data_IF_104134373361
#
_entry.id   IF_104134373361
#
_cell.length_a   1.000
_cell.length_b   1.000
_cell.length_c   1.000
_cell.angle_alpha   90.00
_cell.angle_beta   90.00
_cell.angle_gamma   90.00
#
_symmetry.space_group_name_H-M   'P 1'
#
loop_
_entity.id
_entity.type
_entity.pdbx_description
1 polymer ?
#
# COMPACT_ATOMS: atom_id res chain seq x y z
N UNK A 1 -11.93 22.41 7.27
CA UNK A 1 -10.95 21.33 6.81
C UNK A 1 -11.39 20.41 6.58
N UNK A 2 -12.82 19.80 6.91
CA UNK A 2 -13.52 18.41 6.53
C UNK A 2 -14.60 18.61 5.09
N UNK A 3 -14.77 19.85 4.70
CA UNK A 3 -15.79 20.15 3.54
C UNK A 3 -14.35 20.07 2.08
N UNK A 4 -12.82 20.39 2.33
CA UNK A 4 -11.79 20.06 1.34
C UNK A 4 -11.77 18.49 0.87
N UNK A 5 -11.58 17.84 2.65
CA UNK A 5 -11.37 16.18 2.23
C UNK A 5 -12.69 15.37 1.80
N UNK A 6 -13.20 16.02 2.15
CA UNK A 6 -14.77 15.40 1.39
C UNK A 6 -15.02 15.93 0.02
N UNK A 7 -14.79 17.19 -0.84
CA UNK A 7 -14.58 17.62 -2.04
C UNK A 7 -13.75 16.79 -2.97
N UNK A 8 -12.23 16.17 -2.59
CA UNK A 8 -11.20 16.39 -2.85
C UNK A 8 -10.61 14.84 -3.08
N UNK A 9 -10.84 14.41 -1.75
CA UNK A 9 -10.87 13.13 -2.05
C UNK A 9 -11.76 11.92 -1.16
N UNK A 10 -12.88 12.88 -1.12
CA UNK A 10 -14.30 12.04 -0.48
C UNK A 10 -14.31 11.07 0.69
N UNK A 11 -13.40 12.03 1.75
CA UNK A 11 -13.05 11.38 2.89
C UNK A 11 -13.40 12.36 3.96
N UNK A 12 -13.72 11.43 5.02
CA UNK A 12 -13.76 12.32 5.98
C UNK A 12 -12.39 12.67 6.77
N UNK A 13 -13.03 14.05 7.88
CA UNK A 13 -11.35 14.55 8.42
C UNK A 13 -10.73 12.87 9.12
N UNK A 14 -11.81 12.64 9.85
CA UNK A 14 -10.81 11.20 10.08
C UNK A 14 -9.84 10.19 9.19
N UNK A 15 -10.56 10.21 8.17
CA UNK A 15 -10.21 9.47 6.78
C UNK A 15 -8.84 10.26 6.35
N UNK A 16 -8.96 11.46 6.35
CA UNK A 16 -7.95 12.18 6.03
C UNK A 16 -6.34 12.38 6.59
N UNK A 17 -6.96 11.54 7.93
CA UNK A 17 -5.46 10.89 8.65
C UNK A 17 -4.86 10.24 8.26
N UNK A 18 -5.80 8.91 7.87
CA UNK A 18 -5.29 7.32 7.32
C UNK A 18 -4.66 7.78 5.74
N UNK A 19 -5.22 8.91 5.12
CA UNK A 19 -4.30 9.10 3.93
C UNK A 19 -3.57 9.49 4.06
N UNK A 20 -2.92 10.74 4.90
CA UNK A 20 -1.64 11.33 5.22
C UNK A 20 -0.75 10.57 5.84
N UNK A 21 -0.76 9.62 6.57
CA UNK A 21 -0.20 9.09 7.25
C UNK A 21 0.43 7.70 6.60
N UNK A 22 -0.63 6.69 5.84
CA UNK A 22 -0.35 6.18 4.75
C UNK A 22 0.54 6.76 3.80
N UNK A 23 0.54 7.72 2.97
CA UNK A 23 1.50 8.11 2.42
C UNK A 23 2.86 8.35 2.82
N UNK A 24 2.74 8.61 3.91
CA UNK A 24 4.14 9.08 4.38
C UNK A 24 4.68 7.71 5.15
N UNK A 25 4.06 6.80 5.69
CA UNK A 25 5.03 5.46 5.94
C UNK A 25 4.68 4.35 5.02
N UNK A 26 3.71 4.40 3.88
CA UNK A 26 3.66 2.77 3.53
C UNK A 26 2.58 2.34 4.04
N UNK A 27 2.62 0.89 3.16
CA UNK A 27 2.72 -0.47 3.52
C UNK A 27 2.80 -1.05 4.83
N UNK A 28 1.89 -1.56 5.53
CA UNK A 28 0.77 -1.54 5.57
C UNK A 28 0.08 -0.37 7.02
N UNK A 29 0.90 0.74 6.86
CA UNK A 29 0.29 1.72 8.00
C UNK A 29 -0.96 1.89 7.53
N UNK A 30 -1.51 2.90 6.69
CA UNK A 30 -2.58 3.36 6.03
C UNK A 30 -3.75 2.46 6.28
N UNK A 31 -3.62 0.96 5.95
CA UNK A 31 -4.58 0.39 6.32
C UNK A 31 -4.85 -0.33 7.70
N UNK A 32 -3.77 -0.40 8.57
CA UNK A 32 -3.68 -0.22 9.59
C UNK A 32 -4.75 0.58 10.30
N UNK A 33 -3.93 2.05 10.11
CA UNK A 33 -5.18 3.20 10.53
C UNK A 33 -6.39 3.32 10.05
N UNK A 34 -6.78 3.01 8.60
CA UNK A 34 -8.42 2.85 8.26
C UNK A 34 -8.81 1.82 9.00
N UNK A 35 -8.19 0.46 9.45
CA UNK A 35 -9.19 -0.39 10.64
C UNK A 35 -9.16 0.40 12.04
N UNK A 36 -8.45 1.01 12.52
CA UNK A 36 -8.63 1.44 13.84
C UNK A 36 -9.48 2.35 14.05
N UNK A 37 -9.70 3.13 12.92
CA UNK A 37 -10.64 4.36 12.76
C UNK A 37 -12.00 3.67 13.18
N UNK A 38 -12.04 2.54 11.81
CA UNK A 38 -13.24 1.77 11.88
C UNK A 38 -13.91 0.89 12.93
N UNK A 39 -12.86 0.22 13.66
CA UNK A 39 -13.37 -0.21 14.61
C UNK A 39 -13.67 0.66 16.21
N UNK A 40 -13.13 2.06 15.75
CA UNK A 40 -13.07 2.69 16.67
C UNK A 40 -14.64 3.45 16.84
N UNK A 41 -15.04 3.46 15.64
CA UNK A 41 -16.67 4.37 14.80
C UNK A 41 -16.23 5.38 14.42
N UNK A 42 -14.95 5.89 14.20
CA UNK A 42 -14.52 7.13 13.61
C UNK A 42 -15.02 7.30 12.50
N UNK A 43 -14.73 6.14 11.64
CA UNK A 43 -15.18 6.35 10.06
C UNK A 43 -16.64 5.28 10.18
N UNK A 44 -17.30 5.64 9.01
CA UNK A 44 -18.02 4.45 8.28
C UNK A 44 -17.61 3.08 7.63
N UNK A 45 -18.09 1.61 7.30
CA UNK A 45 -17.84 0.57 6.60
C UNK A 45 -17.30 1.37 5.52
N UNK A 46 -18.22 1.85 4.62
CA UNK A 46 -18.40 2.23 3.47
C UNK A 46 -16.92 3.36 3.17
N UNK A 47 -16.56 3.82 4.29
CA UNK A 47 -15.62 4.55 3.96
C UNK A 47 -14.56 4.34 4.03
N UNK A 48 -13.65 2.99 5.48
CA UNK A 48 -13.15 2.35 5.13
C UNK A 48 -12.92 1.82 4.50
N UNK A 49 -13.55 0.61 3.55
CA UNK A 49 -13.58 0.12 2.15
C UNK A 49 -13.02 0.54 1.28
N UNK A 50 -13.41 2.13 1.19
CA UNK A 50 -13.09 2.85 0.51
C UNK A 50 -11.70 3.49 0.88
N UNK A 51 -11.20 3.59 1.89
CA UNK A 51 -9.75 4.15 1.99
C UNK A 51 -8.56 2.99 1.60
N UNK A 52 -8.84 1.83 2.19
CA UNK A 52 -8.12 0.63 2.20
C UNK A 52 -7.85 0.19 0.47
N UNK A 53 -8.94 1.06 -0.54
CA UNK A 53 -8.27 1.17 -2.15
C UNK A 53 -6.85 1.56 -2.56
N UNK A 54 -6.71 2.99 -1.83
CA UNK A 54 -5.77 3.90 -2.09
C UNK A 54 -4.78 4.18 -0.68
N UNK A 55 -4.77 4.12 0.25
CA UNK A 55 -4.15 4.43 1.66
C UNK A 55 -3.15 3.34 1.59
N UNK A 56 -2.48 2.54 1.02
CA UNK A 56 -2.00 1.27 1.31
C UNK A 56 -1.19 1.29 0.01
N UNK A 57 0.16 2.49 -0.25
CA UNK A 57 1.41 2.11 -1.12
C UNK A 57 2.56 2.28 -0.71
N UNK A 58 3.81 1.91 -1.57
CA UNK A 58 5.15 2.22 -0.95
C UNK A 58 5.11 3.62 -0.38
N UNK A 59 6.48 3.72 0.61
CA UNK A 59 6.68 4.72 1.61
C UNK A 59 7.43 5.72 0.33
N UNK A 60 7.44 6.42 0.69
CA UNK A 60 8.48 7.75 -0.39
C UNK A 60 10.24 7.42 -0.02
N UNK A 61 10.38 6.87 1.32
CA UNK A 61 11.76 6.10 1.61
C UNK A 61 12.00 4.88 0.63
N UNK A 62 11.16 4.19 0.39
CA UNK A 62 11.34 2.82 -0.07
C UNK A 62 11.12 2.77 -1.87
N UNK A 63 10.43 4.22 -2.41
CA UNK A 63 10.53 4.33 -3.62
C UNK A 63 12.28 5.10 -3.84
N UNK A 64 12.07 6.13 -3.13
CA UNK A 64 13.54 6.84 -3.17
C UNK A 64 15.01 5.68 -3.33
N UNK A 65 14.95 5.19 -2.04
CA UNK A 65 16.39 4.63 -1.76
C UNK A 65 16.03 3.11 -2.59
N UNK A 66 15.38 1.78 -2.14
CA UNK A 66 15.38 1.10 -2.56
C UNK A 66 14.31 0.55 -4.34
N UNK A 67 13.98 1.30 -4.45
CA UNK A 67 13.17 1.19 -5.87
C UNK A 67 13.86 2.03 -6.62
N UNK A 68 14.13 3.35 -6.56
CA UNK A 68 15.06 4.32 -7.70
C UNK A 68 16.50 3.74 -7.39
N UNK A 69 17.26 4.38 -6.43
CA UNK A 69 18.62 4.16 -5.81
C UNK A 69 19.28 2.67 -6.56
N UNK A 70 18.51 1.34 -5.55
CA UNK A 70 19.28 0.07 -5.59
C UNK A 70 18.94 -0.35 -6.73
N UNK A 71 17.74 -0.79 -6.86
CA UNK A 71 17.24 -1.76 -7.80
C UNK A 71 17.28 -1.14 -9.52
N UNK A 72 17.27 0.36 -9.40
CA UNK A 72 16.90 1.16 -11.36
C UNK A 72 18.32 1.76 -11.12
N UNK A 73 19.32 2.15 -10.28
CA UNK A 73 20.39 2.03 -10.18
C UNK A 73 20.70 4.13 -10.62
N UNK A 74 19.47 4.58 -10.32
CA UNK A 74 19.25 6.30 -10.62
C UNK A 74 19.24 6.25 -12.08
N UNK A 75 19.23 5.34 -12.73
CA UNK A 75 18.65 5.06 -14.69
C UNK A 75 17.47 6.09 -14.69
N UNK A 76 16.64 6.52 -14.17
CA UNK A 76 15.37 6.63 -14.10
C UNK A 76 15.29 7.88 -13.00
N UNK A 77 14.96 9.34 -13.33
CA UNK A 77 14.94 10.23 -12.01
C UNK A 77 13.94 9.95 -11.61
N UNK A 78 13.88 9.64 -10.02
CA UNK A 78 12.93 9.42 -8.87
C UNK A 78 12.10 10.48 -8.78
N UNK A 79 11.84 11.78 -9.55
CA UNK A 79 10.62 12.26 -9.89
C UNK A 79 9.78 11.55 -10.92
N UNK A 80 10.20 11.48 -11.56
CA UNK A 80 8.93 10.38 -12.65
C UNK A 80 8.63 9.23 -12.25
N UNK A 81 9.55 8.40 -10.99
CA UNK A 81 8.75 7.48 -10.49
C UNK A 81 7.67 7.92 -9.49
N UNK A 82 7.96 9.15 -8.67
CA UNK A 82 7.13 9.80 -7.75
C UNK A 82 6.12 9.88 -8.95
N UNK A 83 5.94 10.49 -9.53
CA UNK A 83 5.17 11.19 -10.48
C UNK A 83 3.52 10.27 -10.65
N UNK A 84 4.37 9.03 -11.72
CA UNK A 84 3.94 7.70 -11.86
C UNK A 84 3.12 7.19 -10.33
N UNK A 85 3.81 6.66 -9.52
CA UNK A 85 2.71 6.78 -8.59
C UNK A 85 1.72 7.32 -8.17
N UNK A 86 1.66 8.78 -7.80
CA UNK A 86 0.99 9.21 -7.39
C UNK A 86 -0.27 9.70 -8.44
N UNK A 87 0.12 9.34 -9.54
CA UNK A 87 -0.55 9.80 -11.02
C UNK A 87 -2.41 8.12 -10.76
N UNK A 88 -0.94 7.01 -10.60
CA UNK A 88 -1.82 6.09 -10.86
C UNK A 88 -2.75 5.96 -9.33
N UNK A 89 -2.27 6.07 -8.00
CA UNK A 89 -2.96 6.13 -6.56
C UNK A 89 -4.60 7.14 -6.99
N UNK A 90 -4.00 8.40 -7.78
CA UNK A 90 -5.00 9.56 -7.78
C UNK A 90 -6.05 8.49 -8.60
N UNK A 91 -5.28 8.17 -9.86
CA UNK A 91 -6.41 7.53 -10.80
C UNK A 91 -7.46 6.01 -10.13
N UNK A 92 -6.69 5.48 -9.42
CA UNK A 92 -7.40 4.67 -8.54
C UNK A 92 -8.84 5.07 -7.51
N UNK A 93 -7.96 6.29 -6.61
CA UNK A 93 -8.38 6.56 -5.90
C UNK A 93 -10.30 7.47 -6.65
N UNK A 94 -10.03 7.58 -8.11
CA UNK A 94 -11.05 8.28 -8.60
C UNK A 94 -11.98 7.23 -9.12
N UNK A 95 -11.26 6.45 -9.54
CA UNK A 95 -12.06 5.23 -10.28
C UNK A 95 -12.86 4.79 -8.89
N UNK A 96 -12.35 4.21 -7.62
CA UNK A 96 -12.94 3.72 -6.49
C UNK A 96 -14.56 4.85 -6.24
N UNK A 97 -13.86 6.03 -6.13
CA UNK A 97 -15.16 7.02 -6.11
C UNK A 97 -16.19 6.98 -6.85
N UNK A 98 -16.07 7.10 -8.41
CA UNK A 98 -16.77 7.98 -8.56
C UNK A 98 -17.55 6.43 -9.62
N UNK A 99 -16.87 5.58 -9.80
CA UNK A 99 -17.11 4.39 -10.82
C UNK A 99 -17.65 3.12 -9.46
N UNK A 100 -17.11 2.78 -8.40
CA UNK A 100 -17.72 1.57 -7.67
C UNK A 100 -18.86 2.03 -6.82
N UNK A 101 -18.13 3.08 -5.91
CA UNK A 101 -19.06 3.89 -4.71
C UNK A 101 -19.78 4.72 -5.70
N UNK A 102 -19.77 5.22 -6.74
CA UNK A 102 -21.06 6.51 -7.24
C UNK A 102 -20.79 7.59 -6.45
N UNK A 103 -19.66 7.66 -5.23
CA UNK A 103 -20.04 9.01 -4.56
C UNK A 103 -21.35 8.95 -3.38
N UNK A 104 -21.44 7.65 -3.48
CA UNK A 104 -22.51 6.93 -2.11
C UNK A 104 -21.71 6.62 -0.94
N UNK A 105 -20.38 7.63 -0.56
CA UNK A 105 -19.42 7.02 0.62
C UNK A 105 -20.44 7.65 2.03
N UNK A 106 -21.00 6.89 2.78
CA UNK A 106 -21.51 7.08 4.40
C UNK A 106 -20.40 8.05 4.92
N UNK A 107 -20.57 9.08 5.74
CA UNK A 107 -19.95 9.62 6.51
C UNK A 107 -20.76 9.47 8.15
N UNK A 108 -19.86 9.21 9.23
CA UNK A 108 -20.39 9.18 10.24
C UNK A 108 -20.43 10.97 10.60
N UNK A 109 -21.85 11.36 11.41
CA UNK A 109 -21.78 12.74 12.02
C UNK A 109 -20.88 12.65 13.21
N UNK A 110 -20.19 13.82 13.17
CA UNK A 110 -19.45 13.97 14.24
C UNK A 110 -20.28 14.43 15.46
N UNK A 111 -21.35 13.97 16.04
CA UNK A 111 -22.17 14.45 16.87
C UNK A 111 -21.89 13.17 17.98
N UNK A 112 -21.95 11.94 17.63
CA UNK A 112 -21.15 11.26 18.70
C UNK A 112 -19.90 10.95 19.54
N UNK A 113 -19.24 11.87 19.25
CA UNK A 113 -18.71 12.16 20.80
C UNK A 113 -18.69 10.73 21.71
N UNK A 114 -18.51 9.78 21.13
CA UNK A 114 -18.23 8.39 22.65
C UNK A 114 -17.18 9.23 22.94
N UNK A 115 -17.80 10.07 24.68
CA UNK A 115 -16.37 9.92 25.30
C UNK A 115 -15.67 9.13 25.95
N UNK A 116 -14.21 9.45 25.21
CA UNK A 116 -12.86 8.72 25.74
C UNK A 116 -13.21 8.24 27.27
N UNK A 117 -13.15 7.25 27.68
CA UNK A 117 -12.62 7.23 29.22
C UNK A 117 -11.87 7.94 29.52
N UNK A 118 -11.84 9.01 30.20
CA UNK A 118 -10.74 9.55 30.77
C UNK A 118 -10.38 8.92 32.00
N UNK A 119 -9.90 7.65 32.26
CA UNK A 119 -9.45 6.93 33.42
C UNK A 119 -7.98 6.33 32.93
N UNK A 120 -7.08 6.65 32.26
CA UNK A 120 -5.80 6.15 32.10
C UNK A 120 -4.99 7.18 32.23
N UNK A 121 -3.96 6.75 32.95
CA UNK A 121 -2.65 7.93 33.13
C UNK A 121 -2.25 7.89 31.35
N UNK A 122 -1.91 8.99 31.42
CA UNK A 122 -0.97 9.16 30.34
C UNK A 122 0.37 8.16 29.97
N UNK A 123 0.46 7.51 30.59
CA UNK A 123 1.98 6.78 30.66
C UNK A 123 0.78 5.64 30.01
N UNK A 124 0.02 4.87 30.40
CA UNK A 124 -0.81 3.68 29.60
C UNK A 124 -1.15 3.74 28.45
N UNK A 125 -1.44 4.80 28.20
CA UNK A 125 -1.31 5.38 26.88
C UNK A 125 -0.36 5.15 25.81
N UNK A 126 1.01 5.59 26.26
CA UNK A 126 2.08 5.84 25.63
C UNK A 126 2.32 4.25 25.79
N UNK A 127 2.56 3.18 26.75
CA UNK A 127 2.82 2.02 26.71
C UNK A 127 2.18 1.19 25.95
N UNK A 128 0.70 1.24 25.45
CA UNK A 128 -0.07 0.94 24.80
C UNK A 128 0.31 0.48 23.59
N UNK A 129 0.60 2.33 23.14
CA UNK A 129 1.29 2.72 21.89
C UNK A 129 2.14 1.88 21.12
N UNK A 130 3.29 2.47 22.24
CA UNK A 130 4.59 1.24 22.22
C UNK A 130 4.50 0.07 21.26
N UNK A 131 3.66 -0.76 22.23
CA UNK A 131 2.85 -2.28 22.13
C UNK A 131 2.80 -2.48 20.91
N UNK A 132 1.60 -1.97 20.74
CA UNK A 132 0.85 -1.60 19.21
C UNK A 132 2.27 -1.48 18.12
N UNK A 133 2.86 -0.45 18.17
CA UNK A 133 4.23 -0.48 16.98
C UNK A 133 5.02 -1.47 16.99
N UNK A 134 5.95 -2.88 18.37
CA UNK A 134 6.36 -3.75 18.16
C UNK A 134 5.21 -4.87 17.69
N UNK A 135 4.40 -5.19 18.22
CA UNK A 135 3.22 -5.53 17.47
C UNK A 135 3.38 -5.82 15.92
N UNK A 136 3.07 -4.57 15.57
CA UNK A 136 3.17 -4.12 13.97
C UNK A 136 4.43 -4.41 13.22
N UNK A 137 5.62 -3.96 13.93
CA UNK A 137 6.62 -4.36 13.19
C UNK A 137 7.02 -5.65 13.16
N UNK A 138 6.87 -6.37 14.26
CA UNK A 138 6.70 -8.16 14.31
C UNK A 138 6.33 -8.83 13.42
N UNK A 139 4.94 -8.31 13.09
CA UNK A 139 4.22 -8.70 12.35
C UNK A 139 4.73 -8.51 10.94
N UNK A 140 5.10 -7.22 10.55
CA UNK A 140 5.27 -7.00 9.46
C UNK A 140 7.04 -8.01 9.15
N UNK A 141 7.95 -8.12 10.09
CA UNK A 141 9.58 -8.62 9.72
C UNK A 141 8.70 -10.32 9.54
N UNK A 142 7.99 -10.70 10.59
CA UNK A 142 7.35 -12.50 9.95
C UNK A 142 6.81 -12.88 8.94
N UNK A 143 6.30 -12.01 8.42
CA UNK A 143 5.32 -11.83 7.10
C UNK A 143 6.80 -11.56 6.43
N UNK A 144 6.94 -10.98 6.00
CA UNK A 144 8.80 -10.57 5.11
C UNK A 144 9.49 -11.76 5.41
N UNK A 145 9.82 -12.12 6.46
CA UNK A 145 10.97 -14.00 6.54
C UNK A 145 9.97 -15.25 6.49
N UNK A 146 8.72 -15.11 6.28
CA UNK A 146 8.36 -16.37 5.95
C UNK A 146 7.82 -16.75 4.23
N UNK A 147 7.78 -15.31 3.95
CA UNK A 147 7.62 -15.33 2.27
C UNK A 147 8.87 -15.68 1.72
N UNK A 148 9.82 -14.59 2.15
CA UNK A 148 11.58 -14.85 1.96
C UNK A 148 12.21 -16.07 1.87
N UNK A 149 11.52 -16.74 2.38
CA UNK A 149 11.96 -18.32 3.11
C UNK A 149 10.96 -19.36 2.03
N UNK A 150 9.92 -19.11 1.80
CA UNK A 150 8.92 -19.67 0.35
C UNK A 150 9.78 -19.18 -0.45
N UNK A 151 9.83 -18.00 -0.96
CA UNK A 151 10.34 -17.61 -2.09
C UNK A 151 11.95 -18.35 -2.92
N UNK A 152 12.75 -18.34 -1.39
CA UNK A 152 13.89 -19.32 -1.59
C UNK A 152 13.39 -20.66 -2.20
N UNK A 153 12.75 -21.54 -1.23
CA UNK A 153 12.27 -22.61 -1.29
C UNK A 153 11.92 -23.59 -2.42
N UNK A 154 11.28 -22.58 -3.29
CA UNK A 154 10.48 -22.13 -4.66
C UNK A 154 11.55 -22.07 -5.73
N UNK A 155 12.62 -21.56 -5.40
CA UNK A 155 13.71 -21.46 -6.36
C UNK A 155 14.78 -22.44 -6.09
N UNK A 156 14.68 -23.31 -5.16
CA UNK A 156 15.60 -24.38 -5.07
C UNK A 156 14.82 -25.59 -6.19
N UNK A 157 13.77 -25.65 -6.11
CA UNK A 157 13.20 -26.80 -6.75
C UNK A 157 13.04 -26.03 -8.81
N UNK A 158 12.68 -25.25 -8.34
CA UNK A 158 12.54 -24.44 -9.82
C UNK A 158 13.49 -23.37 -10.81
N UNK A 159 13.70 -23.57 -11.60
CA UNK A 159 14.62 -22.36 -12.32
C UNK A 159 14.14 -21.03 -12.49
N UNK A 160 14.26 -20.15 -11.65
CA UNK A 160 13.51 -18.83 -11.77
C UNK A 160 14.19 -17.58 -12.09
N UNK A 161 15.86 -18.44 -13.35
CA UNK A 161 16.01 -17.25 -14.39
C UNK A 161 15.43 -17.48 -15.70
N UNK A 162 14.27 -16.84 -14.98
CA UNK A 162 13.20 -16.05 -16.40
C UNK A 162 12.16 -14.80 -16.29
N UNK A 163 11.98 -14.60 -17.04
CA UNK A 163 10.72 -13.32 -17.03
C UNK A 163 10.22 -13.86 -15.61
N UNK A 164 9.09 -14.91 -15.84
CA UNK A 164 8.05 -15.93 -15.10
C UNK A 164 8.48 -15.78 -13.79
N UNK A 165 9.71 -16.37 -13.19
CA UNK A 165 10.28 -16.69 -11.93
C UNK A 165 11.16 -14.90 -11.57
N UNK A 166 10.93 -14.42 -12.51
CA UNK A 166 11.16 -12.95 -11.38
C UNK A 166 9.86 -12.44 -10.87
N UNK A 167 9.24 -12.05 -12.18
CA UNK A 167 7.72 -11.68 -11.46
C UNK A 167 6.90 -12.65 -10.41
N UNK A 168 6.95 -13.73 -10.80
CA UNK A 168 6.65 -14.67 -9.38
C UNK A 168 7.01 -14.76 -7.88
N UNK A 169 9.00 -14.50 -7.97
CA UNK A 169 9.53 -13.92 -6.84
C UNK A 169 8.77 -12.07 -6.12
N UNK A 170 9.02 -11.79 -7.17
CA UNK A 170 7.90 -10.13 -6.66
C UNK A 170 6.88 -10.09 -6.23
N UNK A 171 5.94 -11.03 -6.96
CA UNK A 171 4.41 -11.05 -6.29
C UNK A 171 4.52 -11.83 -4.68
N UNK A 172 5.59 -12.99 -4.76
CA UNK A 172 5.61 -13.76 -3.50
C UNK A 172 6.23 -12.64 -2.55
N UNK A 173 7.19 -12.22 -2.34
CA UNK A 173 7.80 -11.05 -1.85
C UNK A 173 8.49 -10.25 -2.40
N UNK A 174 8.34 -8.88 -2.01
CA UNK A 174 8.55 -7.93 -2.88
C UNK A 174 10.13 -7.48 -2.94
N UNK A 175 10.84 -7.66 -1.92
CA UNK A 175 12.13 -6.91 -1.76
C UNK A 175 13.19 -7.77 -2.46
N UNK A 176 12.85 -9.53 -2.22
CA UNK A 176 13.61 -10.39 -2.80
C UNK A 176 13.45 -10.80 -4.03
N UNK A 177 12.24 -10.15 -4.48
CA UNK A 177 11.49 -10.16 -6.31
C UNK A 177 12.48 -9.01 -7.18
N UNK A 178 12.29 -7.94 -6.60
CA UNK A 178 12.77 -6.55 -6.96
C UNK A 178 15.10 -6.80 -7.15
N UNK A 179 15.20 -7.24 -6.03
CA UNK A 179 16.67 -7.89 -6.15
C UNK A 179 17.05 -8.83 -7.42
N UNK A 180 15.97 -9.63 -6.76
CA UNK A 180 16.82 -10.81 -8.45
C UNK A 180 16.76 -9.94 -9.81
N UNK A 181 15.22 -9.52 -9.99
CA UNK A 181 15.20 -8.54 -11.17
C UNK A 181 15.87 -7.60 -11.31
N UNK A 182 16.76 -6.74 -10.50
CA UNK A 182 18.03 -6.21 -10.65
C UNK A 182 19.15 -6.72 -11.17
N UNK A 183 19.43 -7.64 -10.79
CA UNK A 183 20.42 -8.70 -10.73
C UNK A 183 20.36 -9.67 -12.19
N UNK A 184 18.81 -9.70 -12.82
CA UNK A 184 18.60 -10.41 -13.78
C UNK A 184 19.16 -9.44 -15.05
N UNK A 185 19.65 -10.91 -16.06
CA UNK A 185 20.24 -10.20 -17.49
C UNK A 185 19.23 -10.10 -18.94
N UNK A 186 18.29 -9.07 -18.32
CA UNK A 186 16.71 -8.62 -19.01
C UNK A 186 16.96 -7.42 -19.86
N UNK A 187 16.32 -7.17 -20.36
CA UNK A 187 16.66 -5.42 -21.19
C UNK A 187 15.97 -4.90 -20.15
N UNK A 188 16.41 -3.38 -19.78
CA UNK A 188 16.21 -2.55 -18.86
C UNK A 188 14.80 -1.55 -18.60
N UNK A 189 13.70 -2.15 -20.13
CA UNK A 189 12.71 -1.33 -20.34
C UNK A 189 11.84 -2.78 -19.45
N UNK A 190 11.66 -4.11 -19.69
CA UNK A 190 11.19 -4.76 -18.86
C UNK A 190 11.51 -4.74 -17.77
N UNK A 191 12.83 -4.62 -16.69
CA UNK A 191 13.23 -4.32 -15.39
C UNK A 191 12.09 -3.43 -15.16
N UNK A 192 12.17 -2.00 -15.69
CA UNK A 192 11.79 -1.18 -15.45
C UNK A 192 10.25 -1.49 -14.93
N UNK A 193 9.62 -1.68 -15.94
CA UNK A 193 7.54 -1.84 -15.80
C UNK A 193 7.73 -2.88 -15.04
N UNK A 194 8.21 -3.76 -14.77
CA UNK A 194 8.15 -5.12 -13.72
C UNK A 194 8.34 -4.44 -12.33
N UNK A 195 9.20 -3.91 -12.23
CA UNK A 195 9.97 -3.09 -10.98
C UNK A 195 8.62 -2.47 -10.14
N UNK A 196 7.81 -1.24 -11.52
CA UNK A 196 7.17 -0.34 -10.96
C UNK A 196 5.79 -1.32 -11.14
N UNK A 197 5.57 -1.96 -11.80
CA UNK A 197 4.31 -2.77 -11.36
C UNK A 197 3.87 -3.70 -10.01
N UNK A 198 5.12 -4.34 -9.54
CA UNK A 198 5.48 -5.11 -8.57
C UNK A 198 5.16 -4.31 -7.13
N UNK A 199 5.88 -2.67 -7.22
CA UNK A 199 5.46 -1.96 -6.21
C UNK A 199 4.65 -1.16 -5.78
N UNK A 200 3.52 -0.79 -6.93
CA UNK A 200 2.17 -0.76 -6.84
C UNK A 200 1.50 -1.59 -6.27
N UNK A 201 1.51 -3.21 -7.20
CA UNK A 201 0.91 -4.19 -6.94
C UNK A 201 1.13 -4.73 -5.48
N UNK A 202 2.48 -4.94 -4.67
CA UNK A 202 2.68 -5.17 -3.43
C UNK A 202 2.41 -7.29 -3.35
N UNK A 203 2.20 -7.13 -4.14
CA UNK A 203 1.77 -8.99 -4.31
C UNK A 203 1.15 -9.47 -2.64
N UNK A 204 1.74 -10.95 -2.91
CA UNK A 204 0.73 -11.67 -1.85
C UNK A 204 1.55 -11.30 -0.34
N UNK A 205 2.50 -10.78 -0.26
CA UNK A 205 3.73 -11.10 1.14
C UNK A 205 2.84 -9.89 1.79
N UNK A 206 2.92 -8.37 1.08
CA UNK A 206 2.11 -6.90 1.79
C UNK A 206 0.35 -7.56 1.62
N UNK A 207 -0.11 -8.47 0.65
CA UNK A 207 -1.81 -8.31 0.84
C UNK A 207 -1.78 -9.36 2.67
N UNK A 208 -0.75 -10.56 2.48
CA UNK A 208 -0.92 -10.82 4.37
C UNK A 208 -0.83 -9.89 5.52
N UNK A 209 0.26 -9.00 5.10
CA UNK A 209 0.72 -8.39 6.34
C UNK A 209 -0.70 -7.10 6.10
N UNK A 210 -1.44 -6.64 5.28
CA UNK A 210 -2.59 -6.16 5.42
C UNK A 210 -3.20 -6.50 6.23
N UNK A 211 -3.58 -7.68 5.86
CA UNK A 211 -4.95 -8.61 6.53
C UNK A 211 -4.42 -8.86 7.70
N UNK A 212 -3.08 -9.19 8.24
CA UNK A 212 -3.36 -9.35 9.61
C UNK A 212 -3.48 -8.18 10.75
N UNK A 213 -3.55 -6.83 10.11
CA UNK A 213 -4.05 -5.55 10.44
C UNK A 213 -5.14 -5.54 10.01
N UNK A 214 -5.69 -5.31 9.23
CA UNK A 214 -7.36 -5.41 9.29
C UNK A 214 -8.13 -5.69 9.85
N UNK A 215 -9.15 -5.35 10.78
CA UNK A 215 -10.26 -5.80 11.23
C UNK A 215 -10.89 -7.05 10.06
N UNK A 216 -11.50 -8.37 11.01
CA UNK A 216 -12.28 -9.21 10.12
C UNK A 216 -13.39 -8.77 9.38
N UNK A 217 -14.20 -7.96 10.21
CA UNK A 217 -15.55 -7.19 9.78
C UNK A 217 -15.12 -6.52 8.27
N UNK A 218 -14.02 -6.25 7.72
CA UNK A 218 -13.71 -5.71 6.45
C UNK A 218 -13.35 -6.42 5.92
N UNK A 219 -14.17 -6.41 3.87
CA UNK A 219 -13.45 -6.79 3.18
C UNK A 219 -12.60 -7.10 2.48
N UNK A 220 -11.65 -7.70 2.04
CA UNK A 220 -10.36 -7.22 1.11
C UNK A 220 -10.65 -7.87 0.07
N UNK A 221 -11.71 -7.59 -0.50
CA UNK A 221 -11.92 -7.74 -1.82
C UNK A 221 -11.50 -6.61 -2.88
N UNK A 222 -12.03 -5.13 -2.15
CA UNK A 222 -11.78 -4.09 -2.67
C UNK A 222 -10.40 -3.62 -2.34
N UNK A 223 -9.84 -3.85 -1.34
CA UNK A 223 -7.97 -3.47 -1.61
C UNK A 223 -7.60 -4.47 -3.09
N UNK A 224 -8.16 -5.65 -2.55
CA UNK A 224 -7.13 -6.95 -3.36
C UNK A 224 -7.42 -6.37 -5.20
N UNK A 225 -8.45 -5.99 -5.86
CA UNK A 225 -8.93 -5.34 -6.94
C UNK A 225 -8.07 -4.33 -7.12
N UNK A 226 -8.43 -3.08 -6.36
CA UNK A 226 -7.60 -1.61 -6.27
C UNK A 226 -6.33 -2.22 -6.48
N UNK A 227 -4.92 -3.09 -5.77
CA UNK A 227 -4.16 -3.05 -5.82
C UNK A 227 -3.74 -4.03 -7.31
N UNK A 228 -4.29 -4.68 -7.57
CA UNK A 228 -4.12 -5.05 -9.08
C UNK A 228 -4.46 -4.14 -10.37
N UNK A 229 -5.44 -3.65 -10.24
CA UNK A 229 -5.86 -1.85 -10.76
C UNK A 229 -4.64 -0.99 -10.90
N UNK A 230 -4.09 -1.01 -10.03
CA UNK A 230 -3.13 0.23 -9.67
C UNK A 230 -1.88 -0.44 -10.28
N UNK A 231 -1.14 -1.64 -10.06
CA UNK A 231 -0.16 -2.28 -10.83
C UNK A 231 -0.24 -2.43 -11.97
N UNK A 232 -1.33 -2.17 -12.88
CA UNK A 232 -1.73 -2.36 -14.32
C UNK A 232 -1.56 -0.25 -15.01
N UNK A 233 -2.19 0.49 -14.16
CA UNK A 233 -2.36 1.68 -14.25
C UNK A 233 -0.90 2.10 -14.25
N UNK A 234 0.19 1.91 -13.14
CA UNK A 234 0.79 2.03 -13.15
C UNK A 234 2.08 1.71 -14.26
N UNK A 235 1.86 1.25 -14.78
CA UNK A 235 2.68 0.27 -16.16
C UNK A 235 2.24 0.68 -17.17
N UNK A 236 0.71 1.19 -17.37
CA UNK A 236 0.27 2.45 -18.78
C UNK A 236 0.88 3.85 -18.39
N UNK A 237 1.03 4.36 -17.56
CA UNK A 237 1.65 5.34 -17.36
C UNK A 237 3.12 5.33 -17.65
N UNK A 238 3.72 4.55 -16.67
CA UNK A 238 5.12 4.16 -17.27
C UNK A 238 5.59 4.05 -18.62
N UNK A 239 4.71 3.65 -19.47
CA UNK A 239 4.79 3.10 -20.69
C UNK A 239 4.35 4.44 -22.08
N UNK A 240 3.51 4.96 -20.91
CA UNK A 240 3.26 6.71 -21.40
C UNK A 240 4.45 7.67 -21.80
N UNK A 241 5.19 7.55 -19.93
CA UNK A 241 6.18 8.26 -19.57
C UNK A 241 7.59 7.71 -20.55
N UNK A 242 7.57 7.04 -20.43
CA UNK A 242 9.08 6.25 -21.45
C UNK A 242 8.69 6.68 -22.97
N UNK A 243 7.45 7.25 -23.68
CA UNK A 243 7.54 7.52 -25.00
C UNK A 243 8.02 9.24 -25.02
N UNK A 244 7.89 9.51 -24.24
CA UNK A 244 8.28 10.94 -24.00
C UNK A 244 9.21 11.79 -24.03
N UNK A 245 10.19 10.81 -23.43
CA UNK A 245 11.68 10.55 -22.47
C UNK A 245 12.27 10.03 -23.92
#
# INVERSE_FOLDING_TARGET
MEVIWNKVLGVSAAGAYAVIVGALCGYPVGAKITSDLYENHQISESEAKYLLTFTNHASPVFVRTYLCHICLKDQIPARTVFGIFALSDLTIMLLFRFVVYRNKIQFLSADKKKKTPVSSSSGAFLDVSIMNGFETVTRLGGYILMFSILSACISHFWNMKNLIGYTLSGILELTTGLCRLQNANIHMQWKYLLTLFLTAFGGICITFQTRSLVTRKLSMLPYITAKLLNGITTVLFALFFSKII
#
